data_IF_297790572899
#
_entry.id   IF_297790572899
#
_cell.length_a   1.000
_cell.length_b   1.000
_cell.length_c   1.000
_cell.angle_alpha   90.00
_cell.angle_beta   90.00
_cell.angle_gamma   90.00
#
_symmetry.space_group_name_H-M   'P 1'
#
loop_
_entity.id
_entity.type
_entity.pdbx_description
1 polymer ?
#
# COMPACT_ATOMS: atom_id res chain seq x y z
N UNK A 1 -22.44 -0.61 -23.99
CA UNK A 1 -21.24 0.53 -24.39
C UNK A 1 -20.59 0.46 -22.73
N UNK A 2 -19.17 0.22 -23.22
CA UNK A 2 -18.10 0.50 -22.27
C UNK A 2 -17.89 1.71 -21.56
N UNK A 3 -17.65 2.67 -22.46
CA UNK A 3 -17.36 4.33 -22.54
C UNK A 3 -18.37 4.74 -20.91
N UNK A 4 -19.41 4.28 -21.43
CA UNK A 4 -20.18 5.13 -20.41
C UNK A 4 -19.91 4.74 -19.15
N UNK A 5 -19.70 3.64 -18.73
CA UNK A 5 -19.46 2.66 -17.57
C UNK A 5 -18.13 2.84 -16.74
N UNK A 6 -17.13 3.18 -17.77
CA UNK A 6 -15.66 3.95 -17.37
C UNK A 6 -15.97 4.98 -17.43
N UNK A 7 -16.76 5.91 -17.15
CA UNK A 7 -17.05 7.31 -17.01
C UNK A 7 -18.25 7.58 -15.63
N UNK A 8 -19.34 6.76 -15.66
CA UNK A 8 -19.88 6.55 -14.29
C UNK A 8 -19.16 5.58 -13.05
N UNK A 9 -17.76 4.91 -13.05
CA UNK A 9 -16.73 4.38 -12.45
C UNK A 9 -15.99 5.39 -12.16
N UNK A 10 -15.10 6.39 -12.47
CA UNK A 10 -14.57 7.40 -12.78
C UNK A 10 -15.42 8.81 -11.91
N UNK A 11 -16.87 8.73 -11.64
CA UNK A 11 -17.40 10.06 -11.03
C UNK A 11 -17.72 8.86 -9.52
N UNK A 12 -17.78 7.72 -9.44
CA UNK A 12 -18.26 7.31 -8.31
C UNK A 12 -16.73 6.77 -7.05
N UNK A 13 -16.03 6.91 -8.14
CA UNK A 13 -14.22 6.70 -7.31
C UNK A 13 -14.12 5.52 -7.27
N UNK A 14 -14.54 4.06 -7.49
CA UNK A 14 -14.66 2.72 -7.36
C UNK A 14 -15.55 2.00 -7.69
N UNK A 15 -15.92 0.70 -8.43
CA UNK A 15 -16.65 0.01 -8.32
C UNK A 15 -17.06 -0.68 -7.23
N UNK A 16 -15.81 -1.29 -6.47
CA UNK A 16 -15.46 -2.10 -4.96
C UNK A 16 -15.13 -1.60 -3.93
N UNK A 17 -15.31 -1.75 -2.86
CA UNK A 17 -14.76 -1.59 -1.54
C UNK A 17 -13.72 -1.99 -1.75
N UNK A 18 -12.61 -1.28 -1.47
CA UNK A 18 -11.15 -1.38 -0.72
C UNK A 18 -10.93 -2.33 0.59
N UNK A 19 -11.74 -1.87 1.62
CA UNK A 19 -11.82 -2.01 2.94
C UNK A 19 -11.37 -3.79 2.98
N UNK A 20 -12.44 -4.31 2.65
CA UNK A 20 -12.32 -6.10 2.67
C UNK A 20 -11.28 -6.72 2.23
N UNK A 21 -10.83 -6.17 1.23
CA UNK A 21 -9.90 -6.59 0.12
C UNK A 21 -8.24 -6.59 0.95
N UNK A 22 -8.22 -5.40 1.50
CA UNK A 22 -7.16 -4.74 1.96
C UNK A 22 -7.18 -6.00 3.34
N UNK A 23 -7.95 -6.16 4.08
CA UNK A 23 -7.80 -7.13 5.41
C UNK A 23 -7.88 -8.40 5.24
N UNK A 24 -8.04 -8.96 3.65
CA UNK A 24 -8.03 -10.17 2.78
C UNK A 24 -6.28 -10.47 2.77
N UNK A 25 -5.86 -9.46 2.24
CA UNK A 25 -4.29 -9.13 1.93
C UNK A 25 -3.70 -9.41 3.13
N UNK A 26 -3.46 -8.77 3.99
CA UNK A 26 -3.29 -8.39 5.56
C UNK A 26 -3.31 -10.01 5.88
N UNK A 27 -4.55 -10.79 5.87
CA UNK A 27 -4.17 -12.15 6.63
C UNK A 27 -3.84 -13.38 6.14
N UNK A 28 -4.01 -12.89 4.24
CA UNK A 28 -2.83 -13.89 3.56
C UNK A 28 -1.39 -13.57 3.42
N UNK A 29 -1.39 -12.63 4.24
CA UNK A 29 0.21 -12.45 3.83
C UNK A 29 0.88 -11.91 5.17
N UNK A 30 0.15 -11.66 5.85
CA UNK A 30 0.76 -11.85 7.51
C UNK A 30 1.25 -10.64 7.64
N UNK A 31 0.45 -9.37 8.75
CA UNK A 31 1.08 -8.16 8.69
C UNK A 31 2.84 -7.62 9.00
N UNK A 32 3.19 -8.61 9.53
CA UNK A 32 4.66 -8.37 9.85
C UNK A 32 5.83 -8.66 8.72
N UNK A 33 5.01 -9.30 7.51
CA UNK A 33 6.04 -9.78 6.49
C UNK A 33 6.21 -8.68 5.60
N UNK A 34 7.60 -8.37 5.63
CA UNK A 34 8.04 -7.67 4.59
C UNK A 34 8.57 -7.67 3.62
N UNK A 35 8.07 -7.00 1.96
CA UNK A 35 9.02 -7.10 0.58
C UNK A 35 10.30 -7.83 0.95
N UNK A 36 10.97 -7.01 1.13
CA UNK A 36 12.61 -7.18 1.13
C UNK A 36 12.82 -8.21 2.14
N UNK A 37 12.47 -8.28 3.14
CA UNK A 37 12.12 -9.68 4.50
C UNK A 37 13.42 -9.05 5.72
N UNK A 38 13.07 -8.25 6.29
CA UNK A 38 13.32 -7.67 7.72
C UNK A 38 13.65 -8.55 8.82
N UNK A 39 13.86 -7.77 10.15
CA UNK A 39 14.99 -8.69 11.01
C UNK A 39 14.28 -10.10 11.43
N UNK A 40 13.01 -10.75 10.69
CA UNK A 40 12.48 -11.99 11.50
C UNK A 40 12.48 -12.80 10.07
N UNK A 41 13.28 -12.80 9.04
CA UNK A 41 13.37 -14.21 8.23
C UNK A 41 14.27 -15.02 8.01
N UNK A 42 14.40 -15.95 8.45
CA UNK A 42 14.71 -17.44 7.84
C UNK A 42 15.31 -17.52 6.84
N UNK A 43 16.52 -17.96 6.61
CA UNK A 43 17.06 -17.90 5.57
C UNK A 43 16.09 -18.55 4.04
N UNK A 44 15.87 -19.19 4.07
CA UNK A 44 14.87 -19.79 3.16
C UNK A 44 13.55 -19.36 2.51
N UNK A 45 13.17 -18.36 2.90
CA UNK A 45 11.79 -17.76 1.94
C UNK A 45 12.08 -16.48 1.23
N UNK A 46 13.36 -16.07 1.15
CA UNK A 46 14.54 -15.08 0.56
C UNK A 46 14.91 -15.18 -0.58
N UNK A 47 14.92 -16.82 -0.98
CA UNK A 47 15.81 -16.98 -2.16
C UNK A 47 15.32 -16.41 -3.65
N UNK A 48 13.84 -16.63 -3.62
CA UNK A 48 13.87 -16.03 -5.22
C UNK A 48 13.13 -14.59 -4.96
N UNK A 49 14.12 -13.84 -6.61
CA UNK A 49 13.82 -12.24 -6.67
C UNK A 49 12.54 -12.14 -7.19
N UNK A 50 11.79 -11.84 -6.69
CA UNK A 50 10.43 -10.84 -7.01
C UNK A 50 10.61 -9.76 -7.40
N UNK A 51 9.23 -8.88 -7.96
CA UNK A 51 9.07 -7.50 -8.75
C UNK A 51 7.95 -7.68 -8.81
N UNK A 52 6.95 -6.83 -8.31
CA UNK A 52 5.60 -6.74 -8.95
C UNK A 52 5.25 -5.17 -9.51
N UNK A 53 3.86 -4.98 -10.20
CA UNK A 53 4.16 -3.76 -11.31
C UNK A 53 3.05 -2.76 -10.86
N UNK A 54 3.72 -1.85 -10.41
CA UNK A 54 2.41 -0.35 -9.77
C UNK A 54 2.37 0.56 -10.87
N UNK A 55 1.10 1.15 -10.47
CA UNK A 55 1.33 2.72 -11.53
C UNK A 55 1.09 3.81 -10.28
N UNK A 56 1.64 4.91 -10.46
CA UNK A 56 1.56 6.15 -9.95
C UNK A 56 -0.20 6.17 -9.66
N UNK A 57 -0.56 6.86 -8.75
CA UNK A 57 -2.02 7.15 -8.88
C UNK A 57 -2.69 8.26 -9.55
N UNK A 58 -1.90 9.09 -10.21
CA UNK A 58 -2.07 9.45 -12.12
C UNK A 58 -1.95 8.56 -12.85
N UNK A 59 -1.07 7.48 -12.73
CA UNK A 59 -1.03 6.65 -14.14
C UNK A 59 0.07 7.40 -14.51
N UNK A 60 0.97 7.94 -14.55
CA UNK A 60 1.42 8.75 -15.50
C UNK A 60 3.31 7.76 -15.39
N UNK A 61 3.39 7.44 -14.05
CA UNK A 61 4.81 6.68 -13.80
C UNK A 61 4.06 4.91 -13.91
N UNK A 62 5.33 4.35 -14.02
CA UNK A 62 5.18 2.70 -14.01
C UNK A 62 6.14 2.66 -12.78
N UNK A 63 5.47 1.89 -11.41
CA UNK A 63 6.82 1.97 -10.43
C UNK A 63 6.92 0.46 -10.23
N UNK A 64 7.84 0.00 -10.31
CA UNK A 64 8.19 -1.22 -9.37
C UNK A 64 8.82 -1.37 -8.18
N UNK A 65 7.82 -2.43 -7.46
CA UNK A 65 8.19 -2.93 -5.66
C UNK A 65 8.84 -4.24 -5.99
N UNK A 66 10.34 -4.47 -5.39
CA UNK A 66 10.73 -5.41 -5.60
C UNK A 66 11.52 -5.70 -3.90
N UNK A 67 11.86 -7.56 -4.23
CA UNK A 67 12.42 -7.58 -2.54
C UNK A 67 13.79 -7.71 -3.32
N UNK A 68 14.36 -6.93 -4.09
CA UNK A 68 16.17 -7.13 -4.37
C UNK A 68 16.68 -5.86 -4.36
N UNK A 69 17.92 -5.34 -4.57
CA UNK A 69 18.32 -4.63 -4.89
C UNK A 69 18.84 -4.57 -6.41
N UNK A 70 18.97 -3.08 -7.31
CA UNK A 70 19.47 -3.03 -8.61
C UNK A 70 20.58 -2.15 -8.41
N UNK A 71 21.18 -2.12 -9.36
CA UNK A 71 22.01 -0.61 -9.65
C UNK A 71 21.29 0.58 -9.78
N UNK A 72 21.52 1.41 -9.35
CA UNK A 72 20.81 2.66 -9.80
C UNK A 72 20.93 2.86 -11.70
N UNK A 73 19.98 3.03 -12.40
CA UNK A 73 19.67 3.73 -13.20
C UNK A 73 19.60 5.07 -13.79
N UNK A 74 20.79 5.68 -14.26
CA UNK A 74 20.66 7.45 -15.02
C UNK A 74 19.57 7.45 -15.18
N UNK A 75 18.94 7.06 -16.25
CA UNK A 75 17.48 7.33 -16.81
C UNK A 75 16.30 6.25 -16.89
N UNK A 76 16.01 5.99 -15.83
CA UNK A 76 15.13 4.70 -15.07
C UNK A 76 13.69 5.31 -16.32
N UNK A 77 13.60 4.17 -16.69
CA UNK A 77 12.03 4.09 -17.78
C UNK A 77 10.61 4.16 -16.32
N UNK A 78 10.90 3.61 -15.03
CA UNK A 78 10.06 3.22 -14.31
C UNK A 78 10.80 3.82 -12.97
N UNK A 79 9.83 3.83 -11.91
CA UNK A 79 10.24 4.04 -10.70
C UNK A 79 10.41 3.05 -10.03
N UNK A 80 11.88 2.77 -9.39
CA UNK A 80 12.07 1.56 -8.64
C UNK A 80 11.81 1.66 -6.87
N UNK A 81 10.66 1.61 -6.44
CA UNK A 81 10.51 2.22 -5.21
C UNK A 81 11.55 1.05 -4.13
N UNK A 82 11.88 2.34 -3.43
CA UNK A 82 13.04 0.95 -2.56
C UNK A 82 13.68 2.21 -1.24
N UNK A 83 12.36 1.74 -0.08
CA UNK A 83 13.23 2.70 0.56
C UNK A 83 14.60 2.37 1.52
N UNK A 84 15.20 3.63 2.13
CA UNK A 84 16.55 3.45 2.62
C UNK A 84 16.61 2.49 4.08
N UNK A 85 15.26 3.07 4.46
CA UNK A 85 14.98 3.49 6.04
C UNK A 85 14.27 1.77 6.31
N UNK A 86 14.85 1.00 7.21
CA UNK A 86 14.09 -0.20 6.82
C UNK A 86 12.74 0.32 7.69
N UNK A 87 12.50 1.20 8.54
CA UNK A 87 10.98 1.66 9.70
C UNK A 87 10.13 1.64 8.16
N UNK A 88 10.69 2.34 7.18
CA UNK A 88 9.89 2.40 6.20
C UNK A 88 9.71 1.23 5.02
N UNK A 89 10.26 0.01 5.17
CA UNK A 89 9.93 -0.80 4.60
C UNK A 89 8.73 -1.31 3.91
N UNK A 90 8.17 -1.75 2.60
CA UNK A 90 7.15 -1.69 2.46
C UNK A 90 6.67 -3.54 2.91
N UNK A 91 5.34 -3.67 3.42
CA UNK A 91 4.89 -4.67 3.55
C UNK A 91 4.55 -5.91 2.42
N UNK A 92 4.44 -7.11 2.60
CA UNK A 92 3.78 -7.86 1.38
C UNK A 92 2.34 -7.32 0.94
N UNK A 93 1.73 -7.50 1.96
CA UNK A 93 0.19 -6.73 2.04
C UNK A 93 0.38 -5.50 1.23
N UNK A 94 1.22 -4.47 1.08
CA UNK A 94 0.78 -2.96 0.87
C UNK A 94 1.41 -3.23 -0.93
N UNK A 95 2.69 -3.91 -1.15
CA UNK A 95 2.85 -4.33 -2.64
C UNK A 95 1.66 -4.79 -3.45
N UNK A 96 1.19 -6.17 -2.65
CA UNK A 96 -0.24 -6.46 -3.03
C UNK A 96 -1.08 -6.00 -3.41
N UNK A 97 -1.28 -4.71 -2.48
CA UNK A 97 -2.68 -3.87 -2.39
C UNK A 97 -2.57 -2.92 -3.53
N UNK A 98 -1.14 -2.06 -3.39
CA UNK A 98 -0.95 -1.47 -4.61
C UNK A 98 -0.68 -1.49 -6.00
N UNK A 99 -0.51 -3.00 -6.58
CA UNK A 99 -0.52 -3.78 -7.91
C UNK A 99 -1.83 -3.91 -8.35
N UNK A 100 -2.56 -4.47 -7.35
CA UNK A 100 -3.83 -4.93 -7.71
C UNK A 100 -5.18 -3.93 -7.69
N UNK A 101 -4.56 -2.70 -7.07
CA UNK A 101 -5.77 -1.15 -7.35
C UNK A 101 -5.49 -0.83 -9.11
N UNK A 102 -6.20 -1.83 -9.19
CA UNK A 102 -6.82 -1.19 -10.55
C UNK A 102 -7.94 0.06 -11.02
N UNK A 103 -7.19 1.03 -11.73
CA UNK A 103 -8.45 2.12 -11.88
C UNK A 103 -9.76 1.75 -12.12
N UNK A 104 -10.58 2.42 -11.84
CA UNK A 104 -12.21 2.16 -11.71
C UNK A 104 -12.62 1.41 -11.56
N UNK A 105 -11.70 0.04 -10.79
CA UNK A 105 -12.21 -0.78 -10.08
C UNK A 105 -12.01 -0.49 -8.59
N UNK A 106 -11.04 -0.10 -7.81
CA UNK A 106 -10.43 -0.12 -6.45
C UNK A 106 -9.86 1.43 -6.40
N UNK A 107 -10.12 2.03 -4.97
CA UNK A 107 -9.36 3.12 -5.07
C UNK A 107 -8.12 2.74 -4.92
N UNK A 108 -7.07 3.92 -5.65
CA UNK A 108 -5.62 3.77 -5.01
C UNK A 108 -5.33 3.86 -3.84
N UNK A 109 -4.38 2.84 -3.62
CA UNK A 109 -3.14 2.82 -2.60
C UNK A 109 -2.84 3.57 -2.54
N UNK A 110 -2.74 4.22 -0.79
CA UNK A 110 -1.81 5.23 -0.49
C UNK A 110 -1.35 3.96 1.01
N UNK A 111 0.17 3.94 0.99
CA UNK A 111 1.26 3.72 1.47
C UNK A 111 0.77 4.71 3.05
N UNK A 112 0.46 3.88 4.13
CA UNK A 112 0.30 4.59 5.38
C UNK A 112 1.62 4.73 6.00
N UNK A 113 2.25 6.15 5.62
CA UNK A 113 3.51 6.83 6.48
C UNK A 113 3.34 5.96 7.82
N UNK A 114 4.56 4.63 8.34
CA UNK A 114 4.80 4.71 9.37
C UNK A 114 5.17 5.41 10.29
N UNK A 115 5.64 6.83 10.15
CA UNK A 115 5.26 8.03 10.91
C UNK A 115 4.12 8.68 11.08
N UNK A 116 2.86 8.24 10.58
CA UNK A 116 1.30 8.67 10.34
C UNK A 116 0.19 7.66 10.76
N UNK A 117 1.35 6.86 11.71
CA UNK A 117 0.12 6.19 12.94
C UNK A 117 -0.39 7.39 13.61
N UNK A 118 -1.87 7.60 13.57
CA UNK A 118 -2.75 8.48 14.25
C UNK A 118 -2.47 7.55 16.28
N UNK A 119 -1.60 8.28 16.18
CA UNK A 119 -1.49 8.50 17.86
C UNK A 119 -2.93 8.40 18.59
N UNK A 120 -3.75 7.23 18.44
CA UNK A 120 -5.24 7.39 19.10
C UNK A 120 -4.90 7.62 21.24
N UNK A 121 -5.38 9.38 21.07
CA UNK A 121 -4.69 9.16 22.28
C UNK A 121 -6.07 9.07 23.19
N UNK A 122 -5.80 8.82 24.18
CA UNK A 122 -6.97 8.15 24.84
C UNK A 122 -7.49 9.61 25.86
N UNK A 123 -7.14 10.54 25.79
CA UNK A 123 -7.36 12.24 26.13
C UNK A 123 -8.56 12.40 25.16
N UNK A 124 -9.42 11.81 24.51
CA UNK A 124 -10.40 12.50 23.80
C UNK A 124 -11.50 11.69 24.62
N UNK A 125 -12.04 11.04 25.11
CA UNK A 125 -12.83 10.22 25.96
C UNK A 125 -13.08 10.24 26.96
N UNK A 126 -13.03 11.74 27.47
CA UNK A 126 -13.47 12.34 28.84
C UNK A 126 -14.84 12.88 28.46
N UNK A 127 -15.84 12.28 29.26
CA UNK A 127 -17.21 12.62 29.19
C UNK A 127 -16.77 14.60 29.65
N UNK A 128 -17.77 14.99 28.65
CA UNK A 128 -18.12 16.45 28.58
C UNK A 128 -18.52 16.37 30.49
N UNK A 129 -18.30 17.57 31.27
CA UNK A 129 -18.55 17.99 32.69
C UNK A 129 -20.00 18.06 32.47
N UNK A 130 -20.98 18.03 34.02
CA UNK A 130 -22.20 18.13 33.83
C UNK A 130 -22.51 19.70 34.11
N UNK A 131 -23.44 20.13 33.11
CA UNK A 131 -23.47 21.32 33.29
C UNK A 131 -24.45 21.92 34.79
N UNK A 132 -23.61 22.35 35.53
CA UNK A 132 -23.73 22.97 36.82
C UNK A 132 -25.41 23.81 36.59
N UNK A 133 -26.33 23.72 37.25
CA UNK A 133 -27.71 24.27 37.55
C UNK A 133 -27.51 25.41 37.42
#
# INVERSE_FOLDING_TARGET
MPLLDLAASISRGSKYKTKAFHEALREAFAEKNYLFGGRTRTKSTAQTKVAVTSSSSTGEKAIVLANYRRKEDSRPEYDFERPHEPELEMRVSEAAAATSAAPTYFKPFIPVDPSHIPRWSPAQQQPSPPRQP
#
